data_IF_854391916339
#
_entry.id   IF_854391916339
#
_cell.length_a   1.000
_cell.length_b   1.000
_cell.length_c   1.000
_cell.angle_alpha   90.00
_cell.angle_beta   90.00
_cell.angle_gamma   90.00
#
_symmetry.space_group_name_H-M   'P 1'
#
loop_
_entity.id
_entity.type
_entity.pdbx_description
1 polymer ?
#
# COMPACT_ATOMS: atom_id res chain seq x y z
N UNK A 1 -15.99 -2.94 -22.42
CA UNK A 1 -14.46 -2.23 -22.44
C UNK A 1 -14.10 -1.72 -24.06
N UNK A 2 -12.86 -0.67 -23.65
CA UNK A 2 -12.51 0.27 -25.11
C UNK A 2 -11.22 -0.43 -25.43
N UNK A 3 -11.17 -0.83 -26.79
CA UNK A 3 -10.11 -1.38 -27.42
C UNK A 3 -8.74 -0.44 -27.22
N UNK A 4 -7.81 -0.25 -26.75
CA UNK A 4 -6.79 -0.12 -26.04
C UNK A 4 -5.69 -1.00 -27.18
N UNK A 5 -4.42 -0.28 -27.84
CA UNK A 5 -3.51 -0.44 -28.15
C UNK A 5 -2.09 -0.15 -27.25
N UNK A 6 -1.70 -0.86 -26.76
CA UNK A 6 -0.12 -0.41 -25.95
C UNK A 6 1.40 -1.08 -26.49
N UNK A 7 2.14 -0.68 -26.29
CA UNK A 7 3.44 -1.17 -26.78
C UNK A 7 4.12 -1.44 -25.17
N UNK A 8 4.70 -2.46 -24.96
CA UNK A 8 5.60 -3.20 -24.14
C UNK A 8 7.21 -2.98 -24.46
N UNK A 9 7.95 -3.09 -23.76
CA UNK A 9 9.19 -3.50 -24.11
C UNK A 9 9.29 -4.73 -24.23
N UNK A 10 10.18 -5.91 -25.15
CA UNK A 10 10.17 -7.03 -25.20
C UNK A 10 9.99 -7.88 -23.93
N UNK A 11 11.64 -7.83 -22.94
CA UNK A 11 11.57 -7.94 -21.54
C UNK A 11 10.61 -8.11 -20.89
N UNK A 12 9.93 -6.78 -20.95
CA UNK A 12 8.46 -6.44 -20.08
C UNK A 12 7.50 -8.02 -20.27
N UNK A 13 6.97 -7.72 -21.42
CA UNK A 13 6.43 -8.79 -22.03
C UNK A 13 6.28 -10.08 -21.99
N UNK A 14 7.88 -10.44 -22.18
CA UNK A 14 7.71 -11.89 -21.48
C UNK A 14 8.02 -12.05 -20.10
N UNK A 15 8.50 -11.38 -18.94
CA UNK A 15 8.01 -11.91 -17.72
C UNK A 15 6.39 -11.32 -17.21
N UNK A 16 5.59 -10.36 -17.71
CA UNK A 16 3.85 -10.50 -17.68
C UNK A 16 3.51 -11.75 -18.21
N UNK A 17 4.22 -12.18 -19.43
CA UNK A 17 3.32 -13.37 -19.92
C UNK A 17 3.76 -14.69 -18.95
N UNK A 18 4.81 -14.73 -18.28
CA UNK A 18 5.06 -15.65 -17.11
C UNK A 18 4.54 -15.39 -15.93
N UNK A 19 4.34 -14.11 -15.75
CA UNK A 19 3.41 -14.09 -14.46
C UNK A 19 1.70 -14.86 -14.80
N UNK A 20 1.45 -14.18 -15.75
CA UNK A 20 -0.22 -14.16 -16.03
C UNK A 20 -0.09 -15.89 -16.40
N UNK A 21 0.28 -16.81 -16.92
CA UNK A 21 0.50 -18.17 -16.69
C UNK A 21 0.59 -18.98 -15.51
N UNK A 22 1.24 -18.41 -14.79
CA UNK A 22 1.89 -18.94 -13.16
C UNK A 22 0.58 -18.45 -12.56
N UNK A 23 -0.04 -17.25 -12.81
CA UNK A 23 -1.51 -16.77 -11.87
C UNK A 23 -2.91 -17.34 -12.61
N UNK A 24 -2.62 -18.77 -13.68
CA UNK A 24 -3.54 -19.12 -14.45
C UNK A 24 -4.34 -18.08 -14.90
N UNK A 25 -3.98 -16.84 -15.95
CA UNK A 25 -4.94 -16.00 -16.00
C UNK A 25 -4.35 -15.42 -17.45
N UNK A 26 -5.12 -14.66 -18.34
CA UNK A 26 -4.39 -14.06 -19.55
C UNK A 26 -3.74 -13.10 -19.15
N UNK A 27 -3.17 -12.70 -20.41
CA UNK A 27 -2.40 -10.84 -20.42
C UNK A 27 -3.42 -10.00 -20.57
N UNK A 28 -4.40 -10.13 -20.46
CA UNK A 28 -5.21 -8.86 -20.80
C UNK A 28 -5.91 -8.83 -19.24
N UNK A 29 -6.27 -10.05 -18.42
CA UNK A 29 -6.45 -9.79 -17.41
C UNK A 29 -5.68 -8.99 -16.42
N UNK A 30 -4.31 -9.63 -16.40
CA UNK A 30 -3.10 -9.03 -15.87
C UNK A 30 -2.99 -7.67 -15.96
N UNK A 31 -2.74 -7.41 -17.18
CA UNK A 31 -2.86 -5.56 -17.61
C UNK A 31 -4.07 -5.06 -16.43
N UNK A 32 -5.27 -5.82 -16.57
CA UNK A 32 -6.33 -4.88 -15.90
C UNK A 32 -5.84 -4.55 -14.48
N UNK A 33 -5.92 -5.76 -13.98
CA UNK A 33 -5.50 -5.76 -12.61
C UNK A 33 -4.66 -4.95 -12.21
N UNK A 34 -3.42 -4.79 -13.25
CA UNK A 34 -2.19 -3.69 -13.04
C UNK A 34 -2.77 -2.26 -13.14
N UNK A 35 -3.22 -2.18 -13.94
CA UNK A 35 -4.25 -1.00 -14.60
C UNK A 35 -5.08 -0.89 -12.84
N UNK A 36 -5.59 -1.58 -12.56
CA UNK A 36 -7.04 -1.05 -11.50
C UNK A 36 -5.85 -0.76 -9.67
N UNK A 37 -4.70 -1.24 -9.80
CA UNK A 37 -4.03 -1.25 -8.65
C UNK A 37 -3.56 -0.11 -8.56
N UNK A 38 -2.90 0.15 -9.57
CA UNK A 38 -2.45 1.65 -10.40
C UNK A 38 -2.98 3.39 -9.99
N UNK A 39 -4.21 3.05 -10.47
CA UNK A 39 -5.26 3.66 -9.99
C UNK A 39 -5.93 4.13 -8.53
N UNK A 40 -5.89 3.17 -8.08
CA UNK A 40 -5.91 2.73 -6.63
C UNK A 40 -4.73 3.56 -5.84
N UNK A 41 -3.46 3.36 -6.06
CA UNK A 41 -2.32 3.85 -5.63
C UNK A 41 -2.19 5.09 -6.00
N UNK A 42 -2.41 5.49 -7.17
CA UNK A 42 -2.04 6.99 -7.81
C UNK A 42 -3.45 7.92 -7.54
N UNK A 43 -4.52 7.57 -7.13
CA UNK A 43 -5.65 8.40 -6.99
C UNK A 43 -6.08 9.50 -7.87
N UNK A 44 -6.28 9.02 -9.33
CA UNK A 44 -5.79 10.25 -10.01
C UNK A 44 -7.45 11.20 -10.32
N UNK A 45 -7.67 10.89 -9.36
CA UNK A 45 -9.05 11.93 -9.28
C UNK A 45 -8.96 12.95 -8.04
N UNK A 46 -7.58 12.55 -7.20
CA UNK A 46 -7.39 13.67 -5.71
C UNK A 46 -7.08 14.50 -6.95
N UNK A 47 -7.08 15.66 -6.49
CA UNK A 47 -6.86 17.20 -6.78
C UNK A 47 -6.33 17.52 -5.53
N UNK A 48 -4.90 17.91 -5.84
CA UNK A 48 -3.98 18.31 -3.93
C UNK A 48 -4.93 19.39 -3.55
N UNK A 49 -5.78 18.55 -2.72
CA UNK A 49 -6.35 19.81 -1.43
C UNK A 49 -4.90 20.91 -1.61
N UNK A 50 -5.28 22.24 -2.18
CA UNK A 50 -5.09 23.54 -2.00
C UNK A 50 -4.59 24.11 -0.69
N UNK A 51 -5.29 23.32 0.23
CA UNK A 51 -5.65 23.60 1.94
C UNK A 51 -4.51 22.48 2.68
N UNK A 52 -4.75 21.93 2.08
CA UNK A 52 -3.55 20.66 2.83
C UNK A 52 -2.24 21.38 3.47
N UNK A 53 -2.21 21.07 4.30
CA UNK A 53 -1.05 21.48 4.92
C UNK A 53 -0.59 20.16 6.51
N UNK A 54 0.80 20.04 6.33
CA UNK A 54 1.40 19.36 6.94
C UNK A 54 0.84 19.72 8.78
N UNK A 55 0.26 18.61 9.24
CA UNK A 55 -0.32 18.69 10.63
C UNK A 55 0.96 19.37 11.33
N UNK A 56 0.61 20.28 12.32
CA UNK A 56 1.80 20.15 13.16
C UNK A 56 2.01 19.03 14.14
N UNK A 57 3.45 18.97 15.00
CA UNK A 57 3.61 17.87 15.26
C UNK A 57 2.52 17.97 16.76
N UNK A 58 2.43 16.36 16.83
CA UNK A 58 1.83 16.38 18.17
C UNK A 58 2.89 16.50 19.47
N UNK A 59 2.36 16.91 20.43
CA UNK A 59 3.15 17.57 21.61
C UNK A 59 2.80 15.68 22.55
N UNK A 60 4.10 14.86 22.51
CA UNK A 60 3.23 13.35 22.84
C UNK A 60 3.49 13.09 24.19
N UNK A 61 4.49 14.49 24.64
CA UNK A 61 4.76 14.43 26.04
C UNK A 61 6.15 14.14 26.59
N UNK A 62 6.72 13.55 27.32
CA UNK A 62 7.47 12.76 27.92
C UNK A 62 8.17 11.32 27.84
N UNK A 63 8.90 10.72 26.90
CA UNK A 63 8.86 9.59 26.99
C UNK A 63 8.28 8.52 28.42
N UNK A 64 7.23 7.77 27.85
CA UNK A 64 6.66 6.69 28.64
C UNK A 64 7.50 5.47 28.93
N UNK A 65 8.76 5.35 28.37
CA UNK A 65 9.65 4.77 28.79
C UNK A 65 11.34 4.89 28.49
N UNK A 66 12.19 4.45 29.12
CA UNK A 66 13.52 4.45 29.15
C UNK A 66 14.04 3.80 27.56
N UNK A 67 15.04 4.18 26.27
CA UNK A 67 15.63 3.70 25.59
C UNK A 67 15.89 2.08 25.77
N UNK A 68 16.68 1.76 26.42
CA UNK A 68 17.30 0.57 26.73
C UNK A 68 15.82 -0.69 27.37
N UNK A 69 14.90 -0.27 27.88
CA UNK A 69 13.40 -0.90 28.25
C UNK A 69 11.79 -0.89 27.32
N UNK A 70 12.01 -0.08 26.37
CA UNK A 70 10.73 0.21 26.26
C UNK A 70 10.14 -1.01 24.82
N UNK A 71 10.99 -2.07 24.54
CA UNK A 71 10.52 -3.13 23.98
C UNK A 71 10.11 -4.12 25.03
N UNK A 72 10.54 -4.45 26.57
CA UNK A 72 10.26 -4.85 27.16
C UNK A 72 9.27 -4.89 27.90
N UNK A 73 9.02 -3.42 28.07
CA UNK A 73 7.76 -2.94 28.47
C UNK A 73 6.08 -2.85 27.49
N UNK A 74 6.49 -2.94 26.36
CA UNK A 74 5.82 -2.94 25.28
C UNK A 74 4.91 -4.29 25.23
N UNK A 75 6.12 -5.12 25.06
CA UNK A 75 5.44 -6.46 24.88
C UNK A 75 4.97 -7.18 26.37
N UNK A 76 5.29 -6.26 27.17
CA UNK A 76 4.51 -7.10 28.93
C UNK A 76 3.11 -6.44 28.87
N UNK A 77 3.10 -5.35 28.17
CA UNK A 77 1.38 -4.73 28.42
C UNK A 77 0.74 -5.16 27.96
N UNK A 78 0.88 -6.38 27.00
CA UNK A 78 -0.84 -7.35 26.58
C UNK A 78 -1.13 -6.52 25.07
N UNK A 79 -2.11 -7.03 24.73
CA UNK A 79 -2.90 -6.13 23.50
C UNK A 79 -3.41 -5.58 24.38
N UNK A 80 -3.95 -4.50 24.20
CA UNK A 80 -5.03 -2.74 24.27
C UNK A 80 -6.35 -3.18 24.43
N UNK A 81 -6.32 -4.08 23.70
CA UNK A 81 -7.94 -4.36 23.80
C UNK A 81 -8.76 -5.40 23.90
N UNK A 82 -8.31 -6.06 25.07
CA UNK A 82 -9.37 -7.24 25.91
C UNK A 82 -10.53 -6.70 26.44
N UNK A 83 -11.34 -6.65 25.67
CA UNK A 83 -12.83 -6.70 25.97
C UNK A 83 -12.91 -7.74 27.26
N UNK A 84 -13.59 -6.95 28.60
CA UNK A 84 -13.94 -7.69 29.25
C UNK A 84 -14.99 -8.78 28.91
N UNK A 85 -14.72 -9.85 29.65
CA UNK A 85 -16.07 -11.48 29.50
C UNK A 85 -17.20 -10.84 30.49
#
# INVERSE_FOLDING_TARGET
MIRTQIQLPDALYAQAKRIAERQEMSLAELVRRGLEHMVRVYRADETPDPDWRLPEPLELGEFLAPIEDWRELANAAGPVDAEPA
#
